data_IF_642305425877
#
_entry.id   IF_642305425877
#
_cell.length_a   1.000
_cell.length_b   1.000
_cell.length_c   1.000
_cell.angle_alpha   90.00
_cell.angle_beta   90.00
_cell.angle_gamma   90.00
#
_symmetry.space_group_name_H-M   'P 1'
#
loop_
_entity.id
_entity.type
_entity.pdbx_description
1 polymer ?
#
# COMPACT_ATOMS: atom_id res chain seq x y z
N UNK A 1 21.26 15.81 -12.51
CA UNK A 1 20.85 14.33 -12.67
C UNK A 1 19.96 14.01 -12.06
N UNK A 2 18.28 13.95 -12.62
CA UNK A 2 17.37 13.62 -11.64
C UNK A 2 17.20 11.64 -12.37
N UNK A 3 17.99 10.65 -11.40
CA UNK A 3 17.83 9.58 -11.44
C UNK A 3 16.18 9.09 -11.44
N UNK A 4 15.62 8.22 -12.47
CA UNK A 4 14.08 7.64 -12.29
C UNK A 4 14.08 7.15 -11.32
N UNK A 5 13.03 7.32 -10.24
CA UNK A 5 13.05 6.71 -9.63
C UNK A 5 12.90 5.15 -9.41
N UNK A 6 12.92 4.20 -8.72
CA UNK A 6 13.02 3.11 -8.81
C UNK A 6 12.24 2.33 -7.69
N UNK A 7 11.43 1.36 -8.11
CA UNK A 7 11.15 0.46 -7.24
C UNK A 7 12.42 0.50 -5.76
N UNK A 8 13.29 -0.02 -6.07
CA UNK A 8 14.40 0.11 -4.73
C UNK A 8 14.12 1.37 -3.87
N UNK A 9 14.17 2.31 -4.53
CA UNK A 9 14.02 3.65 -4.10
C UNK A 9 13.11 4.10 -3.17
N UNK A 10 11.75 3.37 -2.87
CA UNK A 10 10.77 3.61 -2.73
C UNK A 10 10.51 2.53 -1.40
N UNK A 11 11.11 1.37 -2.18
CA UNK A 11 11.46 0.14 -0.91
C UNK A 11 12.74 0.38 0.34
N UNK A 12 13.70 1.39 -0.18
CA UNK A 12 14.57 1.72 0.98
C UNK A 12 13.60 2.78 1.72
N UNK A 13 13.26 3.89 1.58
CA UNK A 13 12.12 5.20 1.94
C UNK A 13 11.54 3.72 3.25
N UNK A 14 10.02 2.81 2.43
CA UNK A 14 9.79 2.74 3.44
C UNK A 14 10.61 1.90 4.65
N UNK A 15 11.43 1.36 4.34
CA UNK A 15 12.30 0.47 4.88
C UNK A 15 13.02 1.24 6.27
N UNK A 16 13.16 2.60 5.83
CA UNK A 16 14.05 3.74 6.61
C UNK A 16 12.65 3.92 7.61
N UNK A 17 11.62 3.61 7.69
CA UNK A 17 10.38 4.15 8.31
C UNK A 17 10.10 3.26 8.93
N UNK A 18 11.20 2.30 9.32
CA UNK A 18 10.35 0.83 9.67
C UNK A 18 9.36 -0.18 9.24
N UNK A 19 9.14 0.42 8.16
CA UNK A 19 8.02 -0.70 7.50
C UNK A 19 8.73 -1.81 6.98
N UNK A 20 8.00 -3.17 6.99
CA UNK A 20 8.97 -4.24 6.40
C UNK A 20 8.63 -4.84 4.87
N UNK A 21 8.65 -3.59 4.09
CA UNK A 21 8.45 -3.03 2.74
C UNK A 21 9.48 -4.09 1.86
N UNK A 22 9.27 -4.35 1.08
CA UNK A 22 9.69 -5.56 -0.45
C UNK A 22 8.96 -5.42 -1.34
N UNK A 23 10.31 -5.10 -2.49
CA UNK A 23 10.10 -5.32 -4.03
C UNK A 23 9.34 -6.67 -4.37
N UNK A 24 8.03 -6.38 -4.74
CA UNK A 24 7.63 -7.74 -5.25
C UNK A 24 8.66 -8.97 -5.83
N UNK A 25 8.13 -10.26 -5.80
CA UNK A 25 7.99 -11.36 -6.70
C UNK A 25 6.74 -11.80 -6.08
N UNK A 26 6.24 -13.25 -6.92
CA UNK A 26 5.53 -14.00 -7.22
C UNK A 26 4.55 -14.30 -5.95
N UNK A 27 5.15 -14.32 -4.55
CA UNK A 27 5.15 -14.78 -3.07
C UNK A 27 4.78 -14.43 -1.69
N UNK A 28 4.33 -13.88 -1.37
CA UNK A 28 4.70 -12.70 0.06
C UNK A 28 3.35 -13.05 1.00
N UNK A 29 3.00 -13.62 1.90
CA UNK A 29 1.73 -13.14 2.97
C UNK A 29 2.09 -12.20 3.56
N UNK A 30 1.32 -11.07 3.68
CA UNK A 30 1.13 -10.21 3.82
C UNK A 30 2.01 -8.81 4.00
N UNK A 31 1.65 -7.83 4.24
CA UNK A 31 2.85 -6.78 4.60
C UNK A 31 2.88 -5.82 3.20
N UNK A 32 3.99 -5.06 2.96
CA UNK A 32 3.81 -3.77 2.06
C UNK A 32 5.05 -4.21 0.78
N UNK A 33 4.22 -4.15 0.16
CA UNK A 33 4.68 -4.80 -1.59
C UNK A 33 5.11 -3.50 -2.73
N UNK A 34 6.03 -3.14 -3.32
CA UNK A 34 6.98 -2.43 -4.37
C UNK A 34 6.51 -2.82 -5.38
N UNK A 35 6.07 -2.27 -6.64
CA UNK A 35 6.16 -2.71 -7.88
C UNK A 35 6.26 -1.45 -8.70
N UNK A 36 7.32 -1.76 -9.82
CA UNK A 36 7.24 -0.79 -10.90
C UNK A 36 6.58 -1.12 -11.97
N UNK A 37 5.69 -0.11 -12.29
CA UNK A 37 4.26 -0.36 -12.78
C UNK A 37 4.46 0.73 -14.19
N UNK A 38 4.66 0.64 -15.09
CA UNK A 38 4.83 1.63 -16.63
C UNK A 38 6.13 3.04 -15.77
N UNK A 39 5.17 3.70 -15.89
CA UNK A 39 6.30 5.45 -14.98
C UNK A 39 5.71 5.56 -13.88
N UNK A 40 4.94 4.11 -13.13
CA UNK A 40 5.24 4.69 -11.49
C UNK A 40 5.50 3.40 -11.05
N UNK A 41 5.42 3.63 -9.53
CA UNK A 41 6.06 2.67 -8.36
C UNK A 41 4.37 2.22 -7.89
N UNK A 42 3.76 0.93 -7.79
CA UNK A 42 2.91 0.91 -6.68
C UNK A 42 3.67 0.55 -5.52
N UNK A 43 3.00 0.48 -4.72
CA UNK A 43 3.04 0.25 -3.08
C UNK A 43 1.56 -0.07 -2.65
N UNK A 44 1.74 -1.41 -2.53
CA UNK A 44 0.23 -1.75 -1.73
C UNK A 44 0.14 -2.50 -0.62
N UNK A 45 -0.18 -2.48 0.25
CA UNK A 45 -0.60 -3.10 1.71
C UNK A 45 -1.63 -4.20 1.87
N UNK A 46 -0.73 -5.79 2.07
CA UNK A 46 -1.86 -6.66 2.21
C UNK A 46 -2.19 -7.08 3.49
N UNK A 47 -3.49 -6.70 3.91
CA UNK A 47 -3.74 -7.10 4.96
C UNK A 47 -3.62 -8.15 5.87
N UNK A 48 -3.12 -8.64 7.19
CA UNK A 48 -3.24 -10.57 7.82
C UNK A 48 -4.10 -10.82 7.82
N UNK A 49 -4.26 -11.72 7.55
CA UNK A 49 -4.78 -13.10 6.93
C UNK A 49 -6.18 -13.16 7.93
N UNK A 50 -5.83 -12.83 8.90
CA UNK A 50 -6.83 -12.36 10.49
C UNK A 50 -8.17 -11.73 10.52
N UNK A 51 -7.34 -10.48 9.71
CA UNK A 51 -8.02 -9.03 9.53
C UNK A 51 -9.29 -9.37 8.01
N UNK A 52 -8.40 -10.10 7.25
CA UNK A 52 -9.05 -10.63 5.98
C UNK A 52 -10.51 -11.41 5.93
N UNK A 53 -10.16 -12.72 6.64
CA UNK A 53 -10.72 -13.51 7.06
C UNK A 53 -12.19 -13.61 7.73
N UNK A 54 -12.27 -12.57 8.77
CA UNK A 54 -13.03 -11.62 9.38
C UNK A 54 -13.85 -10.69 8.42
N UNK A 55 -13.24 -10.08 7.24
CA UNK A 55 -14.01 -9.21 6.42
C UNK A 55 -14.96 -10.35 5.57
N UNK A 56 -14.13 -11.33 4.74
CA UNK A 56 -14.80 -11.66 4.02
C UNK A 56 -15.54 -12.31 4.41
N UNK A 57 -16.25 -13.13 5.36
CA UNK A 57 -17.04 -13.96 5.96
C UNK A 57 -18.40 -12.96 5.41
N UNK A 58 -18.52 -11.49 5.99
CA UNK A 58 -18.98 -10.08 6.66
C UNK A 58 -19.82 -9.74 4.93
N UNK A 59 -18.90 -9.92 4.11
CA UNK A 59 -18.98 -8.93 3.14
C UNK A 59 -20.22 -10.24 2.37
N UNK A 60 -20.41 -11.67 2.61
CA UNK A 60 -21.24 -11.95 2.27
C UNK A 60 -22.65 -12.56 2.95
N UNK A 61 -22.30 -11.53 3.78
CA UNK A 61 -23.79 -12.17 4.81
C UNK A 61 -24.26 -10.78 5.67
N UNK A 62 -23.65 -9.82 5.78
CA UNK A 62 -23.65 -8.47 5.96
C UNK A 62 -23.00 -7.05 5.79
N UNK A 63 -23.41 -6.53 4.85
CA UNK A 63 -22.47 -5.77 4.35
C UNK A 63 -22.42 -4.40 5.24
N UNK A 64 -23.27 -4.47 6.23
CA UNK A 64 -22.65 -3.13 7.08
C UNK A 64 -22.50 -3.91 8.43
N UNK A 65 -21.70 -4.94 8.25
CA UNK A 65 -20.83 -5.66 9.68
C UNK A 65 -19.69 -4.54 10.35
N UNK A 66 -19.56 -4.33 11.80
CA UNK A 66 -18.53 -3.57 12.33
C UNK A 66 -16.93 -3.97 11.67
N UNK A 67 -17.02 -5.98 10.94
CA UNK A 67 -15.68 -6.43 10.90
C UNK A 67 -15.07 -5.68 9.29
N UNK A 68 -16.60 -5.21 8.38
CA UNK A 68 -16.05 -4.24 7.05
C UNK A 68 -15.84 -3.29 7.14
N UNK A 69 -16.93 -2.33 8.21
CA UNK A 69 -15.88 -0.98 8.46
C UNK A 69 -14.73 -1.25 9.02
N UNK A 70 -14.13 -2.14 9.94
CA UNK A 70 -13.18 -1.93 10.37
C UNK A 70 -11.88 -2.12 9.37
N UNK A 71 -12.17 -3.29 8.83
CA UNK A 71 -11.05 -3.34 7.28
C UNK A 71 -10.88 -2.28 6.46
N UNK A 72 -12.02 -1.41 6.42
CA UNK A 72 -12.34 -0.55 5.41
C UNK A 72 -11.28 0.91 6.08
N UNK A 73 -11.45 1.44 7.74
CA UNK A 73 -10.81 1.79 8.46
C UNK A 73 -9.17 1.92 8.21
N UNK A 74 -8.69 0.46 8.93
CA UNK A 74 -7.76 0.08 8.91
C UNK A 74 -7.13 0.56 7.38
N UNK A 75 -7.55 -0.08 6.28
CA UNK A 75 -6.95 0.32 4.95
C UNK A 75 -6.39 2.17 4.49
N UNK A 76 -7.84 2.47 4.96
CA UNK A 76 -7.46 4.03 4.84
C UNK A 76 -6.82 4.50 5.88
N UNK A 77 -6.27 4.40 7.04
CA UNK A 77 -5.39 4.72 7.82
C UNK A 77 -3.83 4.19 7.35
N UNK A 78 -3.98 2.99 6.67
CA UNK A 78 -2.11 2.38 5.92
C UNK A 78 -2.17 3.09 4.81
N UNK A 79 -3.11 3.10 3.75
CA UNK A 79 -2.68 3.92 3.01
C UNK A 79 -2.41 5.42 3.10
N UNK A 80 -2.77 6.34 3.97
CA UNK A 80 -2.41 7.78 4.20
C UNK A 80 -1.28 7.44 5.16
N UNK A 81 -0.81 6.41 5.71
CA UNK A 81 0.08 6.31 7.00
C UNK A 81 1.55 6.13 5.45
N UNK A 82 1.29 5.38 4.43
CA UNK A 82 1.74 5.13 3.62
C UNK A 82 2.70 6.43 2.78
N UNK A 83 1.77 7.52 2.56
CA UNK A 83 1.55 8.10 1.81
C UNK A 83 2.07 9.70 2.56
N UNK A 84 1.96 9.52 3.38
CA UNK A 84 2.67 10.62 4.27
C UNK A 84 4.34 10.08 5.10
N UNK A 85 4.71 8.86 4.85
CA UNK A 85 5.71 8.50 5.08
C UNK A 85 6.51 8.78 3.67
N UNK A 86 6.34 8.07 2.49
CA UNK A 86 6.58 8.48 1.10
C UNK A 86 6.95 10.44 0.88
N UNK A 87 5.96 10.93 0.98
CA UNK A 87 5.87 12.32 0.91
C UNK A 87 7.12 12.71 1.38
N UNK A 88 7.29 12.26 3.27
CA UNK A 88 8.31 13.08 4.07
C UNK A 88 9.57 12.42 3.41
N UNK A 89 9.80 11.52 3.06
CA UNK A 89 10.91 10.98 1.83
C UNK A 89 11.67 11.77 1.22
N UNK A 90 10.54 13.01 0.35
CA UNK A 90 10.40 13.81 -0.96
C UNK A 90 9.86 12.97 -2.22
N UNK A 91 8.77 12.47 -1.90
CA UNK A 91 8.32 11.26 -2.88
C UNK A 91 6.98 11.96 -3.34
N UNK A 92 6.52 11.93 -4.43
CA UNK A 92 5.65 12.40 -4.99
C UNK A 92 4.47 10.97 -4.97
N UNK A 93 3.94 10.64 -3.94
CA UNK A 93 2.89 9.21 -3.56
C UNK A 93 1.40 10.32 -3.64
N UNK A 94 0.54 9.39 -4.17
CA UNK A 94 -0.68 9.65 -3.78
C UNK A 94 -1.81 8.11 -3.57
N UNK A 95 -2.75 8.63 -3.10
CA UNK A 95 -3.83 6.82 -3.55
C UNK A 95 -3.85 6.90 -5.16
N UNK A 96 -4.00 5.74 -5.12
CA UNK A 96 -4.36 4.94 -6.45
C UNK A 96 -5.98 5.38 -7.12
N UNK A 97 -6.09 5.71 -8.16
CA UNK A 97 -7.49 6.18 -8.65
C UNK A 97 -7.63 4.88 -9.84
N UNK A 98 -8.73 3.85 -9.40
CA UNK A 98 -8.93 2.87 -10.90
C UNK A 98 -8.95 1.90 -10.21
N UNK A 99 -8.49 0.97 -11.15
CA UNK A 99 -8.69 -0.82 -10.75
C UNK A 99 -7.77 -1.51 -9.79
N UNK A 100 -7.20 -0.84 -9.38
CA UNK A 100 -6.03 -1.41 -7.51
C UNK A 100 -6.61 -0.99 -6.35
N UNK A 101 -6.48 -1.88 -5.87
CA UNK A 101 -7.22 -1.70 -4.12
C UNK A 101 -6.97 -0.45 -3.68
N UNK A 102 -7.81 -0.32 -2.81
CA UNK A 102 -8.36 0.59 -1.85
C UNK A 102 -7.14 0.83 -0.87
N UNK A 103 -6.43 0.24 -0.75
CA UNK A 103 -5.27 0.41 0.04
C UNK A 103 -4.00 1.11 -0.96
N UNK A 104 -3.98 0.90 -2.01
CA UNK A 104 -2.78 1.03 -2.98
C UNK A 104 -2.65 2.75 -2.75
N UNK A 105 -1.09 2.76 -3.66
CA UNK A 105 -0.44 3.77 -3.47
C UNK A 105 0.47 4.38 -4.67
N UNK A 106 0.49 4.63 -5.75
CA UNK A 106 1.24 5.18 -6.58
C UNK A 106 2.52 5.93 -6.11
N UNK A 107 3.25 5.98 -6.56
CA UNK A 107 4.85 6.54 -6.69
C UNK A 107 5.29 7.15 -7.75
N UNK A 108 5.28 8.89 -8.22
CA UNK A 108 5.66 9.18 -9.70
C UNK A 108 6.75 9.54 -10.02
N UNK A 109 7.37 9.93 -8.64
CA UNK A 109 8.84 10.71 -8.53
C UNK A 109 8.96 11.54 -7.31
N UNK A 110 9.83 12.57 -7.40
CA UNK A 110 10.21 13.21 -6.53
C UNK A 110 9.77 14.53 -6.33
N UNK A 111 9.09 15.05 -4.96
CA UNK A 111 8.80 16.53 -4.98
C UNK A 111 9.44 17.47 -5.45
#
# INVERSE_FOLDING_TARGET
MTGSLSAGDVERALRLAGLPARVLGDDDPGGFSVQASGSVVLVAWTPAEELLAGAAQAMLTDPGSPALEHLGRVTGIMRQAMIDILRSAGLDAQPVTGEYGPGDVEVRGRL
#
